data_IF_969816262542
#
_entry.id   IF_969816262542
#
_cell.length_a   1.000
_cell.length_b   1.000
_cell.length_c   1.000
_cell.angle_alpha   90.00
_cell.angle_beta   90.00
_cell.angle_gamma   90.00
#
_symmetry.space_group_name_H-M   'P 1'
#
loop_
_entity.id
_entity.type
_entity.pdbx_description
1 polymer ?
2 polymer ?
3 non-polymer ?
4 non-polymer ?
5 water ?
#
# COMPACT_ATOMS: atom_id res chain seq x y z
N UNK A 7 -0.57 9.98 12.36
CA UNK A 7 -0.34 11.41 12.21
C UNK A 7 0.23 11.68 10.82
N UNK A 8 0.11 10.69 9.94
CA UNK A 8 0.67 10.85 8.60
C UNK A 8 -0.33 11.47 7.68
N UNK A 9 -0.31 12.81 7.69
CA UNK A 9 -1.43 13.57 7.16
C UNK A 9 -1.07 14.12 5.78
N UNK A 10 0.13 13.82 5.27
CA UNK A 10 0.52 14.22 3.94
C UNK A 10 -0.59 14.03 2.90
N UNK A 11 -0.98 15.10 2.20
CA UNK A 11 -2.07 15.00 1.21
C UNK A 11 -1.44 14.58 -0.10
N UNK A 12 -2.02 13.53 -0.70
CA UNK A 12 -1.39 12.91 -1.85
C UNK A 12 -2.43 12.51 -2.91
N UNK A 13 -1.93 12.49 -4.13
CA UNK A 13 -2.68 12.08 -5.29
C UNK A 13 -1.98 10.88 -5.93
N UNK A 14 -2.49 9.69 -5.73
CA UNK A 14 -1.88 8.51 -6.34
C UNK A 14 -1.80 8.58 -7.86
N UNK A 15 -0.69 8.05 -8.35
CA UNK A 15 -0.52 7.90 -9.82
C UNK A 15 -1.37 6.76 -10.32
N UNK A 16 -1.50 6.54 -11.62
CA UNK A 16 -2.49 5.57 -12.11
C UNK A 16 -2.36 4.18 -11.55
N UNK A 17 -1.16 3.62 -11.45
CA UNK A 17 -1.02 2.27 -10.93
C UNK A 17 -1.53 2.16 -9.49
N UNK A 18 -1.01 3.04 -8.64
CA UNK A 18 -1.47 3.02 -7.24
C UNK A 18 -2.98 3.23 -7.13
N UNK A 19 -3.51 4.14 -7.95
CA UNK A 19 -4.95 4.36 -7.92
C UNK A 19 -5.69 3.08 -8.27
N UNK A 20 -5.18 2.31 -9.23
CA UNK A 20 -5.85 1.04 -9.57
C UNK A 20 -5.90 0.12 -8.38
N UNK A 21 -4.83 0.04 -7.61
CA UNK A 21 -4.81 -0.80 -6.41
C UNK A 21 -5.87 -0.36 -5.41
N UNK A 22 -5.94 0.95 -5.22
CA UNK A 22 -6.89 1.48 -4.24
C UNK A 22 -8.32 1.14 -4.66
N UNK A 23 -8.59 1.18 -5.97
CA UNK A 23 -9.93 0.88 -6.44
C UNK A 23 -10.35 -0.52 -6.08
N UNK A 24 -9.38 -1.43 -6.04
CA UNK A 24 -9.65 -2.81 -5.69
C UNK A 24 -10.30 -2.94 -4.33
N UNK A 25 -10.02 -2.01 -3.42
CA UNK A 25 -10.66 -2.14 -2.10
C UNK A 25 -11.78 -1.15 -1.89
N UNK A 26 -12.23 -0.50 -2.97
CA UNK A 26 -13.36 0.38 -2.92
C UNK A 26 -13.11 1.86 -2.89
N UNK A 27 -11.83 2.22 -2.90
CA UNK A 27 -11.44 3.62 -2.82
C UNK A 27 -11.32 4.19 -4.22
N UNK A 28 -12.18 5.10 -4.56
CA UNK A 28 -12.23 5.64 -5.92
C UNK A 28 -11.96 7.13 -5.99
N UNK A 29 -11.65 7.76 -4.87
CA UNK A 29 -11.37 9.20 -4.91
C UNK A 29 -9.99 9.46 -5.51
N UNK A 30 -9.66 10.73 -5.79
CA UNK A 30 -8.33 10.99 -6.36
C UNK A 30 -7.28 11.49 -5.36
N UNK A 31 -7.73 12.08 -4.28
CA UNK A 31 -6.90 12.64 -3.23
C UNK A 31 -7.17 11.97 -1.89
N UNK A 32 -6.05 11.63 -1.24
CA UNK A 32 -6.00 10.92 0.00
C UNK A 32 -5.02 11.50 1.00
N UNK A 33 -5.15 11.11 2.27
CA UNK A 33 -4.01 11.30 3.16
C UNK A 33 -3.06 10.11 3.00
N UNK A 34 -1.80 10.33 3.37
CA UNK A 34 -0.90 9.20 3.33
C UNK A 34 -1.42 8.07 4.21
N UNK A 35 -1.93 8.43 5.37
CA UNK A 35 -2.49 7.39 6.25
C UNK A 35 -3.51 6.50 5.56
N UNK A 36 -4.42 7.15 4.83
CA UNK A 36 -5.41 6.41 4.06
C UNK A 36 -4.72 5.51 3.01
N UNK A 37 -3.78 6.05 2.26
CA UNK A 37 -3.15 5.18 1.26
C UNK A 37 -2.53 3.96 1.91
N UNK A 38 -1.84 4.22 3.04
CA UNK A 38 -1.17 3.09 3.69
C UNK A 38 -2.18 2.06 4.18
N UNK A 39 -3.27 2.59 4.78
CA UNK A 39 -4.27 1.65 5.29
C UNK A 39 -4.90 0.83 4.18
N UNK A 40 -5.30 1.51 3.10
CA UNK A 40 -5.93 0.81 1.98
C UNK A 40 -4.98 -0.20 1.31
N UNK A 41 -3.69 0.13 1.24
CA UNK A 41 -2.77 -0.90 0.71
C UNK A 41 -2.68 -2.13 1.61
N UNK A 42 -2.73 -1.93 2.93
CA UNK A 42 -2.79 -3.08 3.84
C UNK A 42 -4.04 -3.89 3.57
N UNK A 43 -5.18 -3.21 3.38
CA UNK A 43 -6.41 -3.96 3.09
C UNK A 43 -6.27 -4.67 1.76
N UNK A 44 -5.60 -4.04 0.79
CA UNK A 44 -5.40 -4.68 -0.51
C UNK A 44 -4.70 -6.02 -0.35
N UNK A 45 -3.59 -6.01 0.39
CA UNK A 45 -2.81 -7.24 0.61
C UNK A 45 -3.64 -8.30 1.31
N UNK A 46 -4.45 -7.84 2.28
CA UNK A 46 -5.35 -8.76 2.97
C UNK A 46 -6.33 -9.40 2.01
N UNK A 47 -6.99 -8.56 1.20
CA UNK A 47 -8.07 -9.14 0.42
C UNK A 47 -7.57 -9.99 -0.75
N UNK A 48 -6.44 -9.62 -1.30
CA UNK A 48 -5.80 -10.39 -2.38
C UNK A 48 -5.06 -11.60 -1.83
N UNK A 49 -4.95 -11.73 -0.51
CA UNK A 49 -4.31 -12.89 0.11
C UNK A 49 -2.88 -13.07 -0.37
N UNK A 50 -2.15 -11.92 -0.35
CA UNK A 50 -0.79 -11.97 -0.87
C UNK A 50 0.21 -12.23 0.22
N UNK A 51 -0.20 -12.24 1.49
CA UNK A 51 0.71 -12.59 2.58
C UNK A 51 0.71 -14.11 2.73
N UNK A 52 1.82 -14.62 3.22
CA UNK A 52 1.99 -16.02 3.58
C UNK A 52 1.21 -16.33 4.86
N UNK A 53 0.25 -17.23 4.74
CA UNK A 53 -0.55 -17.74 5.82
C UNK A 53 0.28 -18.28 6.97
N UNK A 54 1.50 -18.74 6.74
CA UNK A 54 2.31 -19.25 7.83
C UNK A 54 3.41 -18.31 8.30
N UNK A 55 3.72 -17.29 7.52
CA UNK A 55 4.70 -16.27 7.87
C UNK A 55 4.18 -14.94 7.35
N UNK A 56 3.29 -14.36 8.16
CA UNK A 56 2.37 -13.34 7.64
C UNK A 56 3.04 -12.04 7.30
N UNK A 57 4.28 -11.83 7.72
CA UNK A 57 4.94 -10.59 7.31
C UNK A 57 5.53 -10.68 5.91
N UNK A 58 5.47 -11.87 5.32
CA UNK A 58 5.98 -12.01 3.96
C UNK A 58 4.91 -11.80 2.94
N UNK A 59 5.12 -10.85 2.05
CA UNK A 59 4.20 -10.63 0.95
C UNK A 59 4.79 -11.12 -0.36
N UNK A 60 4.03 -11.95 -1.06
CA UNK A 60 4.48 -12.48 -2.34
C UNK A 60 3.65 -11.84 -3.44
N UNK A 61 4.21 -10.86 -4.14
CA UNK A 61 3.47 -10.02 -5.05
C UNK A 61 3.86 -10.18 -6.51
N UNK A 62 4.71 -11.18 -6.81
CA UNK A 62 5.16 -11.30 -8.18
C UNK A 62 4.06 -11.40 -9.21
N UNK A 63 2.93 -12.01 -8.86
CA UNK A 63 1.87 -12.28 -9.83
C UNK A 63 0.65 -11.39 -9.65
N UNK A 64 0.92 -10.26 -9.03
CA UNK A 64 -0.09 -9.28 -8.74
C UNK A 64 0.38 -7.91 -9.21
N UNK A 65 -0.58 -7.03 -9.51
CA UNK A 65 -0.22 -5.67 -9.84
C UNK A 65 0.64 -5.01 -8.78
N UNK A 66 0.49 -5.44 -7.52
CA UNK A 66 1.32 -4.84 -6.47
C UNK A 66 2.81 -5.00 -6.73
N UNK A 67 3.15 -6.13 -7.36
CA UNK A 67 4.54 -6.39 -7.71
C UNK A 67 5.07 -5.36 -8.70
N UNK A 68 4.23 -4.79 -9.54
CA UNK A 68 4.69 -3.74 -10.46
C UNK A 68 5.00 -2.46 -9.67
N UNK A 69 4.22 -2.19 -8.61
CA UNK A 69 4.46 -1.02 -7.76
C UNK A 69 5.79 -1.08 -7.02
N UNK A 70 6.03 -2.24 -6.44
CA UNK A 70 7.21 -2.44 -5.59
C UNK A 70 8.44 -2.82 -6.38
N UNK A 71 8.21 -3.33 -7.58
CA UNK A 71 9.36 -3.74 -8.41
C UNK A 71 10.12 -4.96 -7.94
N UNK A 72 9.51 -5.74 -7.05
CA UNK A 72 10.15 -6.95 -6.57
C UNK A 72 9.06 -8.03 -6.47
N UNK A 73 9.44 -9.29 -6.54
CA UNK A 73 8.49 -10.38 -6.42
C UNK A 73 7.99 -10.58 -5.00
N UNK A 74 8.70 -10.05 -4.00
CA UNK A 74 8.32 -10.36 -2.62
C UNK A 74 8.98 -9.30 -1.72
N UNK A 75 8.42 -9.17 -0.53
CA UNK A 75 9.04 -8.27 0.42
C UNK A 75 8.45 -8.57 1.80
N UNK A 76 9.13 -8.03 2.82
CA UNK A 76 8.62 -8.19 4.14
C UNK A 76 7.94 -6.91 4.60
N UNK A 77 6.87 -7.05 5.38
CA UNK A 77 6.22 -5.87 5.96
C UNK A 77 7.16 -5.16 6.93
N UNK A 78 8.24 -5.80 7.34
CA UNK A 78 9.23 -5.17 8.19
C UNK A 78 10.07 -4.12 7.47
N UNK A 79 10.02 -4.13 6.15
CA UNK A 79 10.82 -3.19 5.36
C UNK A 79 10.15 -1.84 5.23
N UNK A 80 10.02 -1.14 6.36
CA UNK A 80 9.26 0.10 6.40
C UNK A 80 9.79 1.16 5.44
N UNK A 81 11.11 1.36 5.42
CA UNK A 81 11.65 2.39 4.53
C UNK A 81 11.32 2.08 3.07
N UNK A 82 11.50 0.82 2.67
CA UNK A 82 11.20 0.45 1.29
C UNK A 82 9.71 0.68 0.97
N UNK A 83 8.85 0.31 1.92
CA UNK A 83 7.40 0.44 1.68
C UNK A 83 7.03 1.90 1.46
N UNK A 84 7.48 2.74 2.38
CA UNK A 84 7.20 4.16 2.25
C UNK A 84 7.77 4.71 0.96
N UNK A 85 9.02 4.30 0.70
CA UNK A 85 9.67 4.84 -0.48
C UNK A 85 8.89 4.52 -1.75
N UNK A 86 8.52 3.26 -1.90
CA UNK A 86 7.87 2.81 -3.13
C UNK A 86 6.50 3.45 -3.23
N UNK A 87 5.78 3.62 -2.13
CA UNK A 87 4.46 4.28 -2.19
C UNK A 87 4.64 5.74 -2.56
N UNK A 88 5.58 6.46 -1.94
CA UNK A 88 5.73 7.87 -2.27
C UNK A 88 6.11 8.07 -3.73
N UNK A 89 6.86 7.10 -4.26
CA UNK A 89 7.29 7.35 -5.65
C UNK A 89 6.11 7.15 -6.59
N UNK A 90 5.00 6.62 -6.08
CA UNK A 90 3.81 6.36 -6.87
C UNK A 90 2.67 7.32 -6.55
N UNK A 91 3.06 8.47 -6.00
CA UNK A 91 2.02 9.48 -5.78
C UNK A 91 2.64 10.86 -5.96
N UNK A 92 1.71 11.83 -6.00
CA UNK A 92 2.24 13.20 -6.03
C UNK A 92 1.76 13.83 -4.73
N UNK A 93 2.73 14.36 -4.01
CA UNK A 93 2.35 15.13 -2.83
C UNK A 93 1.74 16.47 -3.27
N UNK A 94 0.55 16.77 -2.77
CA UNK A 94 -0.27 17.94 -3.04
C UNK A 94 0.45 19.21 -2.62
N UNK A 95 0.38 20.27 -3.42
CA UNK A 95 1.06 21.54 -3.12
C UNK A 95 0.46 22.16 -1.86
N UNK A 96 -0.85 22.35 -1.91
CA UNK A 96 -1.56 22.89 -0.77
C UNK A 96 -1.96 21.76 0.18
N UNK A 97 -1.17 21.67 1.25
CA UNK A 97 -1.34 20.70 2.33
C UNK A 97 -2.42 21.18 3.28
N UNK A 98 -2.80 20.45 4.30
CA UNK A 98 -3.96 20.71 5.14
C UNK A 98 -5.26 20.34 4.41
N UNK B 1 -4.83 -11.87 10.79
CA UNK B 1 -3.44 -12.25 11.09
C UNK B 1 -2.40 -11.47 10.32
N UNK B 2 -2.83 -10.57 9.44
CA UNK B 2 -1.89 -9.77 8.65
C UNK B 2 -1.66 -8.44 9.34
N UNK B 3 -0.45 -8.23 9.86
CA UNK B 3 0.00 -6.99 10.48
C UNK B 3 0.62 -6.06 9.45
N UNK B 4 0.31 -4.77 9.47
CA UNK B 4 0.86 -3.88 8.49
C UNK B 4 0.94 -2.50 9.11
N UNK B 5 2.17 -2.04 9.29
CA UNK B 5 2.42 -0.72 9.84
C UNK B 5 1.61 -0.56 11.13
N UNK B 6 0.77 0.45 11.19
CA UNK B 6 -0.02 0.75 12.38
C UNK B 6 -1.27 -0.07 12.57
N UNK B 7 -1.50 -1.06 11.72
CA UNK B 7 -2.78 -1.71 11.67
C UNK B 7 -2.72 -3.22 11.69
N UNK B 8 -3.88 -3.82 11.97
CA UNK B 8 -3.96 -5.27 11.95
C UNK B 8 -5.19 -5.67 11.13
N UNK B 9 -4.95 -6.59 10.24
CA UNK B 9 -5.98 -7.10 9.34
C UNK B 9 -6.11 -8.60 9.57
N UNK B 10 -6.80 -8.99 10.63
CA UNK B 10 -6.73 -10.40 11.04
C UNK B 10 -5.27 -10.74 11.32
X LIG C 1 -14.49 9.17 3.26
X LIG C 1 -13.84 9.80 2.10
X LIG C 1 -13.62 8.08 3.70
X LIG C 1 -14.63 10.18 4.33
X LIG C 1 -15.82 8.72 2.92
X LIG D 1 -1.70 20.36 -6.75
X LIG D 1 -1.91 21.13 -8.55
X LIG D 1 0.04 19.43 -6.62
X LIG D 1 -1.78 21.81 -5.39
X LIG D 1 -3.16 19.06 -6.43
X LIG E 1 -14.05 6.74 -1.99
X LIG E 1 -14.49 8.07 -1.51
X LIG E 1 -14.23 6.60 -3.47
X LIG E 1 -16.02 4.76 4.77
X LIG E 1 -15.34 6.26 2.50
X LIG E 1 -15.13 5.48 -1.19
X LIG E 1 -12.65 6.50 -1.60
X LIG E 1 -14.65 5.36 0.27
X LIG E 1 -15.16 6.55 1.02
X LIG E 1 -14.36 5.26 3.07
X LIG E 1 -14.70 5.19 4.56
X LIG E 1 -17.01 5.60 4.18
X LIG E 1 -16.72 5.66 2.69
#
# INVERSE_FOLDING_TARGET
SQIPASEQETLVRPKPLLLKLLKSVGAQKDTYTMKEVLFYLGQYIMTKRLYDEKQQHIVYCSNDLLGDLFGVPSFSVKEHRKIYTMIYRNLVVVNQQESSDSGTSVSENHHHHHH
PFEXLDWEFP
SO4 S O1 O2 O3 O4
SO4 S O1 O2 O3 O4
MPO S1 O1 O2 O4 N1 C1 O3 C2 C3 C4 C5 C6 C7
#
